data_IF_682008880828
#
_entry.id   IF_682008880828
#
_cell.length_a   1.000
_cell.length_b   1.000
_cell.length_c   1.000
_cell.angle_alpha   90.00
_cell.angle_beta   90.00
_cell.angle_gamma   90.00
#
_symmetry.space_group_name_H-M   'P 1'
#
loop_
_entity.id
_entity.type
_entity.pdbx_description
1 polymer ?
#
# COMPACT_ATOMS: atom_id res chain seq x y z
N UNK A 1 11.41 3.67 15.47
CA UNK A 1 11.87 3.53 14.22
C UNK A 1 12.26 1.62 13.90
N UNK A 2 13.13 1.05 14.70
CA UNK A 2 12.80 -0.18 14.18
C UNK A 2 11.50 -1.38 14.87
N UNK A 3 10.67 -1.02 15.59
CA UNK A 3 9.66 -1.35 16.02
C UNK A 3 8.77 -1.12 14.82
N UNK A 4 8.79 0.28 14.24
CA UNK A 4 7.60 0.31 13.08
C UNK A 4 8.28 -0.52 12.00
N UNK A 5 9.42 -0.76 11.81
CA UNK A 5 10.28 -1.42 10.36
C UNK A 5 9.47 -3.17 10.60
N UNK A 6 9.29 -3.46 11.98
CA UNK A 6 9.45 -4.80 12.21
C UNK A 6 7.57 -4.62 12.02
N UNK A 7 6.89 -3.98 12.45
CA UNK A 7 5.63 -4.04 11.79
C UNK A 7 5.25 -4.24 10.53
N UNK A 8 5.61 -3.48 9.71
CA UNK A 8 5.87 -3.85 8.36
C UNK A 8 6.09 -4.32 7.66
N UNK A 9 6.71 -5.35 8.00
CA UNK A 9 7.71 -6.53 7.21
C UNK A 9 6.70 -7.62 7.77
N UNK A 10 6.33 -7.59 9.23
CA UNK A 10 5.45 -8.48 9.53
C UNK A 10 3.71 -8.51 9.09
N UNK A 11 3.08 -7.18 8.56
CA UNK A 11 1.98 -7.25 8.27
C UNK A 11 2.26 -7.58 6.80
N UNK A 12 3.33 -7.50 6.10
CA UNK A 12 3.54 -8.06 4.71
C UNK A 12 3.46 -9.38 4.45
N UNK A 13 4.72 -10.02 5.39
CA UNK A 13 4.19 -11.62 5.68
C UNK A 13 2.92 -12.49 6.05
N UNK A 14 2.51 -11.67 7.39
CA UNK A 14 0.68 -12.06 7.36
C UNK A 14 -0.18 -12.05 6.41
N UNK A 15 0.11 -11.29 5.98
CA UNK A 15 -0.85 -10.77 4.28
C UNK A 15 -0.48 -11.56 3.61
N UNK A 16 0.99 -11.97 3.03
CA UNK A 16 1.73 -13.20 1.91
C UNK A 16 1.49 -14.60 2.77
N UNK A 17 0.95 -14.95 3.85
CA UNK A 17 0.65 -16.29 4.25
C UNK A 17 2.21 -16.85 4.53
N UNK A 18 3.34 -16.10 4.71
CA UNK A 18 4.25 -16.38 4.56
C UNK A 18 5.21 -16.90 2.61
N UNK A 19 4.87 -16.49 2.69
CA UNK A 19 5.13 -16.85 0.71
C UNK A 19 5.94 -15.31 0.79
N UNK A 20 6.83 -15.68 -0.67
CA UNK A 20 7.71 -14.10 -0.92
C UNK A 20 7.00 -13.37 -1.48
N UNK A 21 6.28 -13.16 -2.23
CA UNK A 21 4.97 -12.30 -2.82
C UNK A 21 3.43 -12.53 -2.19
N UNK A 22 2.68 -11.30 -2.46
CA UNK A 22 1.12 -11.04 -2.27
C UNK A 22 0.49 -11.28 -3.59
N UNK A 23 -0.62 -11.88 -3.85
CA UNK A 23 -1.32 -12.06 -4.75
C UNK A 23 -2.49 -10.95 -4.87
N UNK A 24 -2.88 -10.72 -5.78
CA UNK A 24 -3.95 -9.81 -5.81
C UNK A 24 -5.21 -9.76 -4.41
N UNK A 25 -5.77 -10.92 -4.28
CA UNK A 25 -6.86 -10.72 -3.25
C UNK A 25 -6.22 -10.32 -1.86
N UNK A 26 -4.52 -10.96 -1.57
CA UNK A 26 -4.45 -10.74 -0.26
C UNK A 26 -3.85 -9.19 -0.03
N UNK A 27 -3.44 -8.73 -1.25
CA UNK A 27 -2.83 -7.52 -1.22
C UNK A 27 -4.25 -6.53 -0.89
N UNK A 28 -5.16 -6.69 -1.77
CA UNK A 28 -6.34 -6.14 -1.39
C UNK A 28 -6.94 -5.89 -0.11
N UNK A 29 -6.67 -6.83 0.83
CA UNK A 29 -7.32 -7.31 1.93
C UNK A 29 -6.59 -6.30 2.86
N UNK A 30 -5.11 -6.49 2.85
CA UNK A 30 -3.78 -5.92 3.15
C UNK A 30 -4.05 -4.10 3.00
N UNK A 31 -4.63 -3.72 2.27
CA UNK A 31 -4.79 -2.27 1.71
C UNK A 31 -6.23 -1.92 2.30
N UNK A 32 -7.43 -2.09 2.18
CA UNK A 32 -8.52 -2.60 2.92
C UNK A 32 -8.36 -2.24 4.47
N UNK A 33 -7.50 -2.86 5.09
CA UNK A 33 -7.39 -3.02 6.62
C UNK A 33 -6.48 -2.45 6.78
N UNK A 34 -5.59 -2.16 6.24
CA UNK A 34 -4.69 -1.18 7.25
C UNK A 34 -4.81 0.06 6.30
N UNK A 35 -4.87 0.63 4.95
CA UNK A 35 -4.61 1.92 4.35
C UNK A 35 -6.13 1.98 4.18
N UNK A 36 -7.20 1.88 4.39
CA UNK A 36 -8.32 2.52 4.44
C UNK A 36 -9.02 3.41 5.33
N UNK A 37 -8.67 3.40 6.17
CA UNK A 37 -7.94 4.74 7.19
C UNK A 37 -7.50 6.31 6.44
N UNK A 38 -6.70 6.22 5.50
CA UNK A 38 -5.90 6.88 4.60
C UNK A 38 -5.95 7.27 3.51
N UNK A 39 -6.51 6.07 2.61
CA UNK A 39 -7.08 6.41 1.30
C UNK A 39 -8.55 6.53 1.60
N UNK A 40 -8.85 7.08 0.53
CA UNK A 40 -10.77 7.13 0.49
C UNK A 40 -11.27 6.38 -0.37
N UNK A 41 -10.34 4.95 -0.89
CA UNK A 41 -11.04 4.28 -2.31
C UNK A 41 -10.45 3.11 -1.97
N UNK A 42 -10.20 2.75 -0.97
CA UNK A 42 -9.54 1.19 -0.73
C UNK A 42 -10.49 0.07 -0.76
N UNK A 43 -11.89 0.45 -0.94
CA UNK A 43 -12.87 -0.69 -0.70
C UNK A 43 -13.21 -0.72 -2.63
N UNK A 44 -12.94 -0.14 -3.36
CA UNK A 44 -12.80 -0.10 -4.93
C UNK A 44 -12.02 -1.41 -4.97
N UNK A 45 -11.87 -2.57 -5.49
CA UNK A 45 -11.50 -3.62 -6.12
C UNK A 45 -11.21 -3.30 -7.40
N UNK A 46 -11.64 -2.56 -8.29
CA UNK A 46 -10.87 -1.76 -8.91
C UNK A 46 -9.42 -0.83 -8.79
N UNK A 47 -9.89 0.29 -8.25
CA UNK A 47 -8.73 0.85 -7.74
C UNK A 47 -7.45 0.55 -6.95
N UNK A 48 -7.83 -0.59 -6.23
CA UNK A 48 -6.79 -1.98 -5.69
C UNK A 48 -5.86 -2.22 -7.25
N UNK A 49 -6.77 -2.59 -7.88
CA UNK A 49 -6.09 -3.53 -8.83
C UNK A 49 -5.42 -2.56 -9.64
N UNK A 50 -5.68 -1.54 -10.52
CA UNK A 50 -4.87 -0.30 -10.98
C UNK A 50 -3.89 -0.03 -10.00
N UNK A 51 -3.60 0.02 -8.73
CA UNK A 51 -3.04 0.60 -7.86
C UNK A 51 -1.36 -1.02 -7.78
N UNK A 52 -2.17 -1.95 -7.61
CA UNK A 52 -1.39 -3.47 -7.86
C UNK A 52 -0.61 -3.52 -9.06
N UNK A 53 -1.17 -2.91 -10.30
CA UNK A 53 -0.87 -2.79 -11.57
C UNK A 53 0.42 -1.60 -11.52
N UNK A 54 0.10 -0.81 -10.86
CA UNK A 54 1.10 0.77 -11.08
C UNK A 54 2.23 0.29 -9.59
N UNK A 55 2.20 -1.06 -9.15
CA UNK A 55 3.42 -1.44 -8.01
C UNK A 55 3.89 -2.49 -9.05
N UNK A 56 3.56 -3.53 -9.50
CA UNK A 56 3.75 -4.78 -10.52
C UNK A 56 4.98 -4.43 -11.78
N UNK A 57 5.76 -3.71 -11.17
CA UNK A 57 6.72 -3.55 -12.02
C UNK A 57 7.17 -4.46 -13.00
N UNK A 58 7.71 -5.60 -12.67
CA UNK A 58 7.75 -6.94 -12.81
C UNK A 58 7.11 -7.89 -13.60
N UNK A 59 5.61 -7.34 -13.71
CA UNK A 59 4.71 -7.80 -14.16
C UNK A 59 4.45 -9.21 -13.65
N UNK A 60 4.87 -9.63 -12.78
CA UNK A 60 4.61 -11.09 -12.66
C UNK A 60 3.15 -11.41 -11.83
N UNK A 61 2.02 -10.41 -11.83
CA UNK A 61 0.84 -10.49 -11.37
C UNK A 61 0.82 -10.32 -9.33
N UNK A 62 1.76 -10.30 -9.13
CA UNK A 62 1.78 -10.05 -7.44
C UNK A 62 2.75 -8.72 -7.27
N UNK A 63 2.62 -8.94 -5.58
CA UNK A 63 3.57 -7.83 -5.28
C UNK A 63 4.78 -8.13 -4.28
N UNK A 64 5.67 -8.39 -4.64
CA UNK A 64 6.69 -8.39 -3.68
C UNK A 64 6.68 -7.60 -2.61
N UNK A 65 7.61 -7.47 -1.52
CA UNK A 65 8.12 -6.63 -0.26
C UNK A 65 8.53 -5.49 -0.75
N UNK A 66 9.57 -5.46 -2.22
CA UNK A 66 10.29 -4.26 -2.66
C UNK A 66 8.78 -3.06 -3.02
N UNK A 67 7.98 -4.17 -3.84
CA UNK A 67 6.63 -3.25 -4.42
C UNK A 67 6.26 -2.62 -3.27
N UNK A 68 5.43 -3.67 -2.63
CA UNK A 68 5.20 -2.97 -1.12
C UNK A 68 5.53 -2.03 -0.52
N UNK A 69 6.93 -1.91 -0.18
CA UNK A 69 7.81 -0.64 0.52
C UNK A 69 7.51 0.75 -0.23
N UNK A 70 7.46 0.29 -1.89
CA UNK A 70 7.12 1.61 -2.43
C UNK A 70 5.52 2.23 -2.30
N UNK A 71 4.73 1.37 -2.35
CA UNK A 71 3.80 1.62 -1.66
C UNK A 71 3.50 2.23 -0.09
N UNK A 72 4.11 1.20 0.74
CA UNK A 72 4.23 2.49 1.87
C UNK A 72 4.89 3.78 1.75
N UNK A 73 5.32 3.74 1.02
CA UNK A 73 6.19 5.45 1.03
C UNK A 73 5.58 6.07 -0.17
N UNK A 74 4.55 5.30 -0.59
CA UNK A 74 3.88 6.40 -1.29
C UNK A 74 2.43 7.11 -0.38
N UNK A 75 1.91 6.12 0.74
CA UNK A 75 1.14 6.32 1.52
C UNK A 75 1.75 7.41 2.70
N UNK A 76 3.11 7.11 2.71
CA UNK A 76 4.14 8.22 3.90
C UNK A 76 4.11 9.60 3.46
N UNK A 77 4.64 9.50 1.79
CA UNK A 77 4.53 10.98 1.53
C UNK A 77 3.13 11.86 1.92
N UNK A 78 2.08 10.94 1.08
CA UNK A 78 1.03 11.24 0.76
C UNK A 78 0.44 12.00 2.43
N UNK A 79 1.06 11.04 3.13
CA UNK A 79 0.40 11.64 4.65
C UNK A 79 1.30 12.82 5.27
N UNK A 80 2.68 12.68 4.75
CA UNK A 80 3.03 13.53 5.50
C UNK A 80 2.90 15.09 4.92
N UNK A 81 2.34 15.09 3.45
CA UNK A 81 2.00 16.13 2.83
C UNK A 81 0.52 16.72 3.71
N UNK A 82 -0.25 15.70 3.90
CA UNK A 82 -1.46 15.92 4.75
C UNK A 82 -1.19 16.94 5.92
N UNK A 83 0.07 16.10 6.67
CA UNK A 83 0.33 16.54 7.91
C UNK A 83 0.87 17.99 8.23
N UNK A 84 1.79 18.02 6.85
CA UNK A 84 2.59 19.38 6.76
C UNK A 84 1.76 20.50 6.04
N UNK A 85 0.64 20.09 6.01
CA UNK A 85 -0.35 21.61 5.41
C UNK A 85 -0.62 21.65 4.24
N UNK A 86 0.21 20.87 2.68
CA UNK A 86 0.60 21.14 1.66
C UNK A 86 -1.26 20.61 1.26
N UNK A 87 -2.19 20.91 2.07
CA UNK A 87 -3.38 21.24 1.25
C UNK A 87 -3.50 22.95 0.63
N UNK A 88 -3.22 23.12 -0.60
CA UNK A 88 -3.37 24.26 -1.23
C UNK A 88 -3.50 23.98 -2.58
N UNK A 89 -5.01 23.94 -3.28
CA UNK A 89 -4.97 24.10 -4.41
C UNK A 89 -4.92 23.26 -5.53
N UNK A 90 -6.16 22.33 -5.19
CA UNK A 90 -6.02 21.80 -6.85
C UNK A 90 -7.60 20.76 -6.77
N UNK A 91 -8.67 21.79 -6.60
CA UNK A 91 -9.88 22.58 -6.84
C UNK A 91 -11.11 23.37 -7.29
N UNK A 92 -9.91 24.27 -8.74
CA UNK A 92 -10.78 25.29 -8.84
C UNK A 92 -10.97 24.78 -10.55
#
# INVERSE_FOLDING_TARGET
>A
MESAIKTVVQQFLSSARGKENLGAKNFQKLVQSQLGNIMSDTDSSSAVKDMMRGLDDNQDGKVSFQEYLNLVGYVANAWSERKTGTQNSAAN
#
